data_IF_581639333199
#
_entry.id   IF_581639333199
#
_cell.length_a   1.000
_cell.length_b   1.000
_cell.length_c   1.000
_cell.angle_alpha   90.00
_cell.angle_beta   90.00
_cell.angle_gamma   90.00
#
_symmetry.space_group_name_H-M   'P 1'
#
loop_
_entity.id
_entity.type
_entity.pdbx_description
1 polymer ?
#
# COMPACT_ATOMS: atom_id res chain seq x y z
N UNK A 1 8.11 10.88 13.12
CA UNK A 1 8.13 10.73 12.28
C UNK A 1 6.52 9.28 12.57
N UNK A 2 5.53 8.99 11.87
CA UNK A 2 4.60 8.10 12.39
C UNK A 2 5.20 6.92 12.00
N UNK A 3 4.78 6.02 12.74
CA UNK A 3 5.52 3.54 12.87
C UNK A 3 4.69 3.64 11.63
N UNK A 4 5.48 3.08 10.59
CA UNK A 4 5.34 2.63 9.36
C UNK A 4 4.61 0.87 10.49
N UNK A 5 3.48 0.55 9.43
CA UNK A 5 3.02 -0.98 9.62
C UNK A 5 3.62 -1.47 8.90
N UNK A 6 3.69 -3.26 9.24
CA UNK A 6 4.20 -3.81 8.75
C UNK A 6 2.86 -4.87 8.52
N UNK A 7 3.13 -5.40 7.51
CA UNK A 7 2.19 -6.53 7.26
C UNK A 7 2.34 -7.85 7.81
N UNK A 8 1.25 -8.31 7.99
CA UNK A 8 1.19 -9.50 8.78
C UNK A 8 0.57 -10.68 8.06
N UNK A 9 -0.38 -10.58 6.52
CA UNK A 9 -1.00 -11.49 5.85
C UNK A 9 0.55 -11.67 4.37
N UNK A 10 0.42 -12.49 3.69
CA UNK A 10 0.94 -12.59 2.65
C UNK A 10 0.40 -11.34 1.23
N UNK A 11 -0.27 -11.56 0.84
CA UNK A 11 -1.30 -10.31 0.62
C UNK A 11 -1.34 -8.72 0.96
N UNK A 12 -1.03 -8.83 2.46
CA UNK A 12 -1.43 -7.55 2.96
C UNK A 12 -0.82 -6.49 3.22
N UNK A 13 -0.09 -6.16 1.94
CA UNK A 13 0.83 -4.58 1.77
C UNK A 13 -0.81 -3.67 1.40
N UNK A 14 -1.47 -4.28 0.87
CA UNK A 14 -2.62 -3.07 0.92
C UNK A 14 -3.38 -2.85 2.27
N UNK A 15 -3.40 -3.89 3.43
CA UNK A 15 -4.12 -3.32 4.19
C UNK A 15 -3.15 -2.20 5.56
N UNK A 16 -1.84 -3.12 5.22
CA UNK A 16 -0.76 -1.98 6.04
C UNK A 16 -0.78 -0.44 5.27
N UNK A 17 -1.56 -0.43 4.03
CA UNK A 17 -0.95 1.18 3.11
C UNK A 17 -2.33 2.07 4.12
N UNK A 18 -3.73 1.26 4.10
CA UNK A 18 -4.65 1.57 4.33
C UNK A 18 -4.72 2.13 5.59
N UNK A 19 -4.36 1.01 7.01
CA UNK A 19 -4.10 1.50 8.06
C UNK A 19 -3.40 2.34 8.76
N UNK A 20 -1.97 2.77 7.66
CA UNK A 20 -1.21 3.66 7.76
C UNK A 20 -2.31 4.94 7.33
N UNK A 21 -3.00 4.94 6.22
CA UNK A 21 -4.00 5.90 5.94
C UNK A 21 -4.55 6.61 6.96
N UNK A 22 -5.33 5.78 7.70
CA UNK A 22 -6.60 6.06 8.84
C UNK A 22 -6.13 5.58 9.77
N UNK A 23 -4.97 6.31 10.59
CA UNK A 23 -4.80 5.99 11.99
C UNK A 23 -4.93 5.04 12.74
N UNK A 24 -5.33 3.78 12.18
CA UNK A 24 -5.31 2.42 13.19
C UNK A 24 -4.43 1.86 12.71
N UNK A 25 -4.55 0.43 13.43
CA UNK A 25 -4.20 -0.96 13.24
C UNK A 25 -4.19 -1.81 12.56
N UNK A 26 -3.34 -2.63 12.20
CA UNK A 26 -3.10 -3.59 11.02
C UNK A 26 -5.02 -4.59 11.30
N UNK A 27 -4.66 -5.07 12.42
CA UNK A 27 -5.69 -5.91 12.29
C UNK A 27 -7.15 -5.13 12.58
N UNK A 28 -7.12 -3.92 12.83
CA UNK A 28 -8.31 -3.50 12.81
C UNK A 28 -8.93 -3.27 11.24
N UNK A 29 -8.16 -2.68 10.60
CA UNK A 29 -8.51 -3.05 9.07
C UNK A 29 -8.68 -4.29 8.51
N UNK A 30 -7.56 -5.30 8.79
CA UNK A 30 -7.52 -6.85 8.12
C UNK A 30 -9.26 -6.99 8.70
N UNK A 31 -9.76 -6.66 9.98
CA UNK A 31 -11.11 -7.34 9.89
C UNK A 31 -11.99 -6.25 9.36
N UNK A 32 -11.57 -5.78 9.07
CA UNK A 32 -12.36 -4.89 8.25
C UNK A 32 -12.61 -5.08 6.71
N UNK A 33 -11.32 -5.53 5.88
CA UNK A 33 -11.27 -5.61 4.32
C UNK A 33 -11.22 -7.17 4.27
N UNK A 34 -11.34 -7.86 4.98
CA UNK A 34 -11.34 -9.19 5.20
C UNK A 34 -9.27 -10.09 5.02
N UNK A 35 -9.51 -10.84 6.22
CA UNK A 35 -8.49 -11.62 6.36
C UNK A 35 -8.05 -12.78 4.98
N UNK A 36 -9.35 -13.63 4.55
CA UNK A 36 -9.63 -14.50 3.81
C UNK A 36 -8.90 -14.08 2.87
N UNK A 37 -9.34 -12.34 1.97
CA UNK A 37 -8.60 -11.95 0.63
C UNK A 37 -7.19 -11.70 1.47
N UNK A 38 -6.61 -11.20 1.94
CA UNK A 38 -5.23 -10.93 2.41
C UNK A 38 -4.48 -12.14 2.22
N UNK A 39 -5.01 -13.02 2.97
CA UNK A 39 -4.11 -14.73 3.17
C UNK A 39 -3.79 -15.20 1.68
N UNK A 40 -4.85 -14.98 0.97
CA UNK A 40 -4.93 -15.44 -0.50
C UNK A 40 -4.86 -14.93 -1.85
N UNK A 41 -5.17 -13.73 -1.45
CA UNK A 41 -5.02 -12.76 -2.94
C UNK A 41 -4.68 -11.41 -2.88
N UNK A 42 -3.99 -10.42 -4.04
CA UNK A 42 -4.06 -9.02 -3.62
C UNK A 42 -5.52 -8.25 -3.43
N UNK A 43 -5.64 -7.04 -2.75
CA UNK A 43 -6.70 -6.34 -3.53
C UNK A 43 -6.54 -5.68 -4.21
N UNK A 44 -8.01 -5.69 -5.13
CA UNK A 44 -7.98 -5.05 -6.47
C UNK A 44 -8.37 -3.74 -6.62
N UNK A 45 -7.49 -2.46 -6.82
CA UNK A 45 -7.62 -0.74 -6.96
C UNK A 45 -9.28 -0.67 -6.24
N UNK A 46 -10.32 -1.11 -7.35
CA UNK A 46 -11.84 -0.57 -7.41
C UNK A 46 -11.87 -0.72 -5.98
N UNK A 47 -11.67 -2.27 -5.51
CA UNK A 47 -12.59 -2.46 -4.37
C UNK A 47 -11.80 -2.11 -3.08
N UNK A 48 -10.14 -1.51 -2.96
CA UNK A 48 -9.38 -1.05 -2.33
C UNK A 48 -9.69 0.28 -1.98
N UNK A 49 -10.19 1.04 -3.05
CA UNK A 49 -10.67 2.39 -3.43
C UNK A 49 -12.11 3.00 -2.39
N UNK A 50 -12.88 2.05 -2.79
CA UNK A 50 -14.32 1.86 -2.27
C UNK A 50 -13.93 1.58 -1.12
N UNK A 51 -13.32 0.73 -0.59
CA UNK A 51 -13.27 0.72 1.00
C UNK A 51 -13.22 1.74 2.10
N UNK A 52 -11.88 2.55 1.31
CA UNK A 52 -10.69 3.85 1.51
C UNK A 52 -11.97 5.07 1.54
N UNK A 53 -13.12 5.06 1.10
CA UNK A 53 -14.06 6.00 0.50
C UNK A 53 -15.02 6.28 1.65
N UNK A 54 -15.26 4.71 1.59
CA UNK A 54 -16.44 4.04 2.85
C UNK A 54 -16.04 4.57 4.25
N UNK A 55 -14.88 4.45 4.43
CA UNK A 55 -14.17 4.83 5.45
C UNK A 55 -13.95 6.37 5.80
N UNK A 56 -14.95 7.28 5.14
CA UNK A 56 -14.53 8.33 5.26
C UNK A 56 -13.37 9.22 4.97
N UNK A 57 -12.63 8.49 4.22
CA UNK A 57 -11.06 8.81 3.21
C UNK A 57 -11.61 9.45 1.97
N UNK A 58 -11.39 10.60 1.65
CA UNK A 58 -11.78 11.20 0.06
C UNK A 58 -10.69 10.28 -1.22
N UNK A 59 -10.47 9.09 -1.64
CA UNK A 59 -9.73 8.48 -2.30
C UNK A 59 -9.86 8.67 -3.70
N UNK A 60 -9.14 9.07 -5.02
CA UNK A 60 -9.89 8.88 -6.20
C UNK A 60 -8.59 7.61 -7.21
N UNK A 61 -8.71 6.79 -7.75
CA UNK A 61 -7.96 5.89 -7.81
C UNK A 61 -7.45 6.43 -9.60
N UNK A 62 -6.44 6.43 -10.68
CA UNK A 62 -5.93 6.72 -11.57
C UNK A 62 -5.04 5.50 -11.75
N UNK A 63 -4.99 5.54 -13.23
CA UNK A 63 -3.57 4.66 -14.06
C UNK A 63 -3.16 5.79 -14.04
N UNK A 64 -1.08 5.12 -14.03
CA UNK A 64 -0.37 5.94 -14.32
C UNK A 64 0.25 6.20 -15.15
N UNK A 65 0.09 6.84 -15.70
CA UNK A 65 0.45 7.54 -17.24
C UNK A 65 1.74 8.48 -16.99
N UNK A 66 2.89 9.03 -18.03
CA UNK A 66 3.79 10.00 -18.13
C UNK A 66 3.40 11.24 -17.41
N UNK A 67 2.18 11.93 -17.65
CA UNK A 67 2.29 13.18 -16.67
C UNK A 67 1.49 13.28 -15.57
N UNK A 68 1.29 11.68 -15.03
CA UNK A 68 1.00 11.35 -13.50
C UNK A 68 1.98 11.20 -12.35
N UNK A 69 2.68 11.13 -13.23
CA UNK A 69 4.32 10.73 -12.68
C UNK A 69 4.22 11.46 -11.25
N UNK A 70 4.25 12.77 -11.79
CA UNK A 70 4.23 14.46 -11.03
C UNK A 70 3.49 13.62 -9.28
N UNK A 71 2.15 13.30 -9.33
CA UNK A 71 1.11 13.76 -8.73
C UNK A 71 1.12 12.39 -7.94
N UNK A 72 2.40 10.90 -8.12
CA UNK A 72 2.30 9.90 -7.59
C UNK A 72 2.95 10.59 -6.28
N UNK A 73 3.94 11.74 -6.07
CA UNK A 73 4.23 11.81 -4.47
C UNK A 73 3.52 13.06 -3.74
N UNK A 74 2.69 13.01 -4.27
CA UNK A 74 1.32 14.21 -3.63
C UNK A 74 1.77 13.15 -1.93
N UNK A 75 1.60 13.58 -0.62
CA UNK A 75 1.54 13.34 0.58
C UNK A 75 0.15 12.41 0.39
N UNK A 76 0.20 11.28 1.32
CA UNK A 76 -1.12 10.29 1.32
C UNK A 76 -1.28 9.22 0.27
N UNK A 77 -0.59 9.70 -0.88
CA UNK A 77 -0.71 8.72 -2.41
C UNK A 77 -0.58 7.56 -2.03
N UNK A 78 -1.43 6.18 -1.99
CA UNK A 78 -1.13 4.71 -2.42
C UNK A 78 -0.90 4.81 -3.52
N UNK A 79 0.45 4.26 -3.68
CA UNK A 79 0.91 3.32 -5.19
C UNK A 79 0.65 1.85 -5.07
N UNK A 80 0.19 1.32 -6.51
CA UNK A 80 0.40 -0.13 -6.55
C UNK A 80 1.56 -0.08 -7.89
N UNK A 81 2.82 -1.03 -7.06
CA UNK A 81 3.16 -1.27 -8.41
C UNK A 81 3.15 -2.30 -8.95
N UNK A 82 4.02 -1.84 -10.08
CA UNK A 82 3.75 -3.33 -11.82
C UNK A 82 4.15 -4.67 -10.86
N UNK A 83 3.92 -5.74 -11.19
CA UNK A 83 4.37 -7.52 -11.05
C UNK A 83 5.58 -7.39 -11.60
N UNK A 84 6.70 -7.78 -10.92
CA UNK A 84 8.30 -7.91 -11.36
C UNK A 84 8.84 -9.13 -10.56
N UNK A 85 9.62 -9.63 -10.83
CA UNK A 85 10.09 -10.90 -10.38
C UNK A 85 10.54 -10.82 -9.00
N UNK A 86 10.44 -9.55 -8.44
CA UNK A 86 10.14 -8.86 -6.81
C UNK A 86 8.68 -9.36 -6.60
N UNK A 87 8.11 -8.64 -6.95
CA UNK A 87 6.48 -8.55 -6.87
C UNK A 87 5.69 -9.17 -7.73
N UNK A 88 5.60 -10.70 -7.35
CA UNK A 88 4.62 -11.24 -8.48
C UNK A 88 3.31 -11.22 -8.52
N UNK A 89 2.81 -10.63 -7.55
CA UNK A 89 1.49 -9.99 -7.67
C UNK A 89 1.30 -8.81 -7.49
N UNK A 90 2.36 -7.70 -7.86
CA UNK A 90 2.29 -6.08 -7.18
C UNK A 90 2.58 -5.90 -6.10
N UNK A 91 2.63 -4.58 -5.91
CA UNK A 91 3.22 -4.38 -4.17
C UNK A 91 2.62 -2.73 -4.34
N UNK A 92 1.88 -2.93 -2.80
CA UNK A 92 1.21 -1.30 -2.40
C UNK A 92 2.13 -0.75 -1.44
N UNK A 93 2.40 0.67 -2.06
CA UNK A 93 3.12 1.65 -0.53
C UNK A 93 2.48 3.06 -0.02
N UNK A 94 2.77 3.53 0.57
CA UNK A 94 1.88 5.25 0.92
C UNK A 94 3.21 5.53 1.07
N UNK A 95 2.91 6.68 0.25
CA UNK A 95 3.49 8.33 0.58
C UNK A 95 3.28 8.79 1.66
N UNK A 96 5.00 8.22 2.72
CA UNK A 96 4.71 9.84 3.67
C UNK A 96 6.13 10.58 3.89
N UNK A 97 5.49 12.17 4.39
CA UNK A 97 6.84 13.09 4.55
C UNK A 97 8.21 12.83 3.63
N UNK A 98 8.17 12.43 2.54
CA UNK A 98 9.24 12.25 1.30
C UNK A 98 9.62 10.80 1.19
N UNK A 99 9.21 10.06 2.26
CA UNK A 99 9.46 8.89 1.82
C UNK A 99 7.94 7.89 1.63
N UNK A 100 8.35 6.51 0.90
CA UNK A 100 7.83 5.89 0.96
C UNK A 100 7.48 4.70 2.25
N UNK A 101 6.51 4.56 2.44
CA UNK A 101 6.20 3.60 3.71
C UNK A 101 5.95 1.88 2.95
N UNK A 102 6.92 1.09 3.09
CA UNK A 102 6.93 -0.13 2.67
C UNK A 102 6.44 -1.08 3.65
N UNK A 103 5.08 -2.05 3.12
CA UNK A 103 5.22 -2.83 4.27
C UNK A 103 5.87 -4.05 4.98
N UNK A 104 6.23 -4.05 3.92
CA UNK A 104 7.19 -5.12 4.07
C UNK A 104 8.67 -5.12 3.32
N UNK A 105 9.64 -4.28 3.56
CA UNK A 105 11.03 -3.84 2.98
C UNK A 105 12.26 -5.06 2.73
N UNK A 106 12.44 -5.42 4.33
CA UNK A 106 12.98 -7.02 3.92
C UNK A 106 12.34 -7.79 2.85
N UNK A 107 11.56 -7.61 2.30
CA UNK A 107 11.15 -8.98 1.36
C UNK A 107 11.79 -9.60 0.22
N UNK A 108 13.24 -8.82 -0.47
CA UNK A 108 13.92 -8.87 -1.28
C UNK A 108 14.66 -10.08 -0.56
N UNK A 109 14.84 -9.89 0.26
CA UNK A 109 15.97 -10.84 1.06
C UNK A 109 15.28 -11.93 2.12
N UNK A 110 13.91 -11.54 2.58
CA UNK A 110 13.45 -12.80 3.05
C UNK A 110 11.46 -12.79 2.85
N UNK A 111 11.15 -13.70 2.16
CA UNK A 111 10.13 -14.11 1.77
C UNK A 111 9.14 -14.83 2.85
N UNK A 112 9.58 -14.53 4.20
CA UNK A 112 8.40 -15.49 5.04
C UNK A 112 7.81 -14.17 6.29
N UNK A 113 6.78 -14.41 5.68
CA UNK A 113 5.75 -12.79 6.52
C UNK A 113 6.16 -13.14 7.60
N UNK A 114 6.37 -14.08 8.92
CA UNK A 114 6.38 -14.23 9.89
C UNK A 114 7.35 -13.35 10.47
N UNK A 115 8.70 -12.77 9.56
CA UNK A 115 10.16 -11.87 9.69
C UNK A 115 9.64 -10.56 9.07
N UNK A 116 8.37 -10.61 8.26
CA UNK A 116 8.04 -8.94 7.77
C UNK A 116 8.67 -7.92 8.92
N UNK A 117 9.27 -6.89 8.16
CA UNK A 117 9.65 -6.00 8.44
C UNK A 117 9.16 -4.55 7.62
N UNK A 118 8.21 -3.93 8.31
CA UNK A 118 8.49 -2.11 7.20
C UNK A 118 9.45 -1.11 7.80
N UNK A 119 9.40 -0.46 6.67
CA UNK A 119 10.09 1.02 6.82
C UNK A 119 10.11 2.33 5.96
N UNK A 120 10.41 2.89 5.81
CA UNK A 120 10.54 4.24 4.91
C UNK A 120 11.54 3.84 3.87
N UNK A 121 11.07 3.70 2.46
CA UNK A 121 12.36 4.21 1.84
C UNK A 121 11.97 5.55 0.97
N UNK A 122 13.62 6.00 0.80
CA UNK A 122 13.19 7.13 0.32
C UNK A 122 13.09 7.43 -1.49
N UNK A 123 13.12 6.53 -2.38
CA UNK A 123 12.55 6.09 -3.88
C UNK A 123 11.45 4.75 -3.62
N UNK A 124 10.78 5.03 -4.68
CA UNK A 124 10.16 4.42 -5.13
C UNK A 124 10.59 2.71 -5.55
N UNK A 125 10.07 1.18 -4.93
CA UNK A 125 11.14 0.20 -5.53
C UNK A 125 10.72 -0.53 -6.60
N UNK A 126 9.73 0.01 -7.53
CA UNK A 126 9.42 -0.44 -8.93
C UNK A 126 8.73 0.34 -9.54
N UNK A 127 7.87 0.27 -10.76
CA UNK A 127 7.43 0.98 -11.81
C UNK A 127 5.92 1.24 -11.32
N UNK A 128 5.36 2.23 -10.95
CA UNK A 128 3.72 2.47 -10.61
C UNK A 128 3.16 2.33 -11.81
N UNK A 129 2.24 1.74 -11.07
CA UNK A 129 0.97 1.31 -12.23
C UNK A 129 -0.20 1.89 -12.08
N UNK A 130 -0.74 1.72 -10.97
CA UNK A 130 -1.90 2.84 -10.58
C UNK A 130 -1.42 3.77 -9.25
N UNK A 131 -2.35 4.94 -8.91
CA UNK A 131 -2.27 5.47 -8.03
C UNK A 131 -3.32 5.97 -7.14
N UNK A 132 -3.74 5.57 -5.75
CA UNK A 132 -5.10 6.28 -5.26
C UNK A 132 -4.38 7.21 -4.71
N UNK A 133 -5.01 8.69 -5.13
CA UNK A 133 -5.07 9.94 -4.72
C UNK A 133 -5.85 10.59 -3.83
N UNK A 134 -5.55 11.06 -2.38
CA UNK A 134 -5.79 11.62 -1.44
C UNK A 134 -6.61 13.12 -2.33
N UNK A 135 -7.57 13.23 -2.24
CA UNK A 135 -9.01 14.28 -2.69
C UNK A 135 -8.98 15.32 -0.94
N UNK A 136 -8.72 16.85 -1.50
CA UNK A 136 -8.41 17.88 -0.48
C UNK A 136 -9.84 17.64 0.00
#
# INVERSE_FOLDING_TARGET
MRESVTQEFDYGCGIACFAFALDVTYKQVANQLGELQANSTRFWIKDFTAALNNSGKHYIAKHVKPPMMRKIYKEGTIVLVRRSKQYPTGYYLIRHKGHWMDPWINLPSNKDIKHAESGFRKRLPGKPMYALLPQS
#
